data_IF_565769965602
#
_entry.id   IF_565769965602
#
_cell.length_a   1.000
_cell.length_b   1.000
_cell.length_c   1.000
_cell.angle_alpha   90.00
_cell.angle_beta   90.00
_cell.angle_gamma   90.00
#
_symmetry.space_group_name_H-M   'P 1'
#
loop_
_entity.id
_entity.type
_entity.pdbx_description
1 polymer ?
#
# COMPACT_ATOMS: atom_id res chain seq x y z
N UNK A 1 2.75 -1.04 -12.71
CA UNK A 1 1.62 -1.93 -11.71
C UNK A 1 1.27 -1.58 -10.85
N UNK A 2 -0.15 -1.72 -10.32
CA UNK A 2 -0.91 -1.14 -8.63
C UNK A 2 -0.86 -2.16 -7.81
N UNK A 3 -0.27 -2.56 -6.76
CA UNK A 3 -0.55 -3.36 -5.45
C UNK A 3 -1.58 -2.53 -4.27
N UNK A 4 -3.00 -2.73 -4.70
CA UNK A 4 -3.70 -2.87 -3.40
C UNK A 4 -3.60 -3.26 -2.17
N UNK A 5 -3.03 -2.01 -1.18
CA UNK A 5 -2.66 -2.46 0.07
C UNK A 5 -3.90 -1.88 1.08
N UNK A 6 -4.10 -2.31 2.27
CA UNK A 6 -4.97 -1.86 3.56
C UNK A 6 -4.16 -0.65 4.43
N UNK A 7 -2.78 -0.51 4.33
CA UNK A 7 -2.08 0.12 4.89
C UNK A 7 -0.97 0.92 4.23
N UNK A 8 -0.75 1.25 3.59
CA UNK A 8 0.76 1.95 2.44
C UNK A 8 1.19 2.36 3.17
N UNK A 9 1.31 2.89 4.41
CA UNK A 9 2.74 3.69 5.17
C UNK A 9 3.04 2.09 6.42
N UNK A 10 2.52 1.55 6.45
CA UNK A 10 2.59 0.38 7.32
C UNK A 10 3.54 -0.60 5.99
N UNK A 11 3.29 -1.40 5.13
CA UNK A 11 3.71 -1.70 3.66
C UNK A 11 4.90 -1.61 3.54
N UNK A 12 4.90 0.09 2.94
CA UNK A 12 6.22 0.96 2.85
C UNK A 12 6.95 0.57 4.04
N UNK A 13 7.15 0.65 5.24
CA UNK A 13 8.08 0.55 6.37
C UNK A 13 8.69 -0.98 6.55
N UNK A 14 7.58 -1.90 6.32
CA UNK A 14 7.88 -3.60 6.03
C UNK A 14 8.75 -3.41 4.83
N UNK A 15 8.53 -3.41 3.73
CA UNK A 15 9.07 -3.01 2.48
C UNK A 15 10.72 -2.68 2.74
N UNK A 16 10.95 -1.38 2.79
CA UNK A 16 11.80 -0.39 3.47
C UNK A 16 13.00 -1.31 4.21
N UNK A 17 12.93 -1.70 5.24
CA UNK A 17 13.42 -2.61 6.21
C UNK A 17 13.89 -3.65 5.43
N UNK A 18 13.33 -4.50 4.27
CA UNK A 18 13.97 -5.47 3.22
C UNK A 18 14.83 -5.13 2.19
N UNK A 19 14.71 -3.77 2.23
CA UNK A 19 15.77 -3.41 1.27
C UNK A 19 15.31 -2.56 -0.38
N UNK A 20 14.17 -2.86 -0.01
CA UNK A 20 13.37 -2.25 -1.03
C UNK A 20 13.45 -0.54 -0.84
N UNK A 21 13.70 0.30 -2.61
CA UNK A 21 14.41 1.23 -3.15
C UNK A 21 12.65 2.04 -3.36
N UNK A 22 12.54 3.29 -2.44
CA UNK A 22 11.34 3.65 -2.87
C UNK A 22 11.72 5.06 -3.52
N UNK A 23 10.85 5.58 -4.67
CA UNK A 23 11.11 7.02 -4.98
C UNK A 23 10.64 7.75 -4.09
N UNK A 24 9.81 7.76 -3.16
CA UNK A 24 9.52 8.91 -2.01
C UNK A 24 8.21 7.96 -0.79
N UNK A 25 8.62 8.72 0.44
CA UNK A 25 6.91 7.42 1.41
C UNK A 25 5.40 7.82 0.41
N UNK A 26 4.66 7.06 1.00
CA UNK A 26 3.63 7.10 1.03
C UNK A 26 2.81 8.61 0.78
N UNK A 27 2.57 9.58 -0.26
CA UNK A 27 1.97 10.32 -0.09
C UNK A 27 -0.15 10.27 -0.44
N UNK A 28 -0.47 10.91 0.25
CA UNK A 28 -1.67 10.93 0.58
C UNK A 28 -2.55 11.99 -1.07
N UNK A 29 -3.59 11.15 -1.20
CA UNK A 29 -4.09 11.37 -2.60
C UNK A 29 -5.38 12.89 -2.07
N UNK A 30 -5.20 13.85 -2.37
CA UNK A 30 -5.91 15.18 -1.90
C UNK A 30 -7.02 15.41 -3.18
N UNK A 31 -6.99 14.72 -4.31
CA UNK A 31 -8.28 14.87 -5.15
C UNK A 31 -8.75 13.74 -5.83
N UNK A 32 -9.83 13.71 -6.87
CA UNK A 32 -10.42 12.54 -7.39
C UNK A 32 -10.94 11.36 -6.96
N UNK A 33 -11.03 10.35 -7.34
CA UNK A 33 -11.89 9.04 -6.52
C UNK A 33 -11.12 8.44 -5.67
N UNK A 34 -9.50 8.35 -5.69
CA UNK A 34 -9.06 7.88 -4.25
C UNK A 34 -8.73 9.00 -3.52
N UNK A 35 -9.32 9.96 -3.25
CA UNK A 35 -8.82 10.96 -2.48
C UNK A 35 -9.14 10.95 -1.02
N UNK A 36 -8.49 10.95 0.05
CA UNK A 36 -8.39 10.27 1.54
C UNK A 36 -7.58 8.68 1.16
N UNK A 37 -6.92 8.47 0.22
CA UNK A 37 -6.16 7.26 0.16
C UNK A 37 -4.48 7.45 0.59
N UNK A 38 -3.71 6.96 0.04
CA UNK A 38 -2.19 6.67 0.23
C UNK A 38 -1.99 6.03 -1.25
N UNK A 39 -0.51 6.44 -2.02
CA UNK A 39 0.01 5.73 -3.17
C UNK A 39 1.56 6.07 -2.61
N UNK A 40 2.37 5.45 -3.48
CA UNK A 40 3.83 5.69 -3.54
C UNK A 40 4.24 4.58 -4.64
N UNK A 41 5.78 4.70 -5.38
CA UNK A 41 6.39 3.62 -6.14
C UNK A 41 7.82 3.34 -5.84
N UNK A 42 7.93 2.35 -6.03
CA UNK A 42 8.80 1.75 -6.10
C UNK A 42 9.48 1.09 -7.40
N UNK A 43 10.76 -0.05 -7.00
CA UNK A 43 11.70 -0.37 -7.96
C UNK A 43 11.19 -1.98 -7.31
N UNK A 44 11.13 -2.79 -8.50
CA UNK A 44 11.63 -4.45 -8.06
C UNK A 44 13.26 -4.30 -8.46
N UNK A 45 13.43 -5.49 -8.37
CA UNK A 45 15.15 -6.20 -8.41
C UNK A 45 15.43 -6.27 -10.20
N UNK A 46 14.43 -5.85 -11.04
CA UNK A 46 14.41 -5.78 -12.20
C UNK A 46 14.54 -4.52 -12.71
N UNK A 47 14.24 -3.33 -11.78
CA UNK A 47 14.47 -2.19 -12.48
C UNK A 47 12.43 -1.77 -13.03
N UNK A 48 11.19 -2.52 -12.35
CA UNK A 48 9.93 -2.22 -13.07
C UNK A 48 9.03 -1.48 -11.48
N UNK A 49 8.95 -0.36 -12.40
CA UNK A 49 8.30 0.59 -11.39
C UNK A 49 6.44 0.10 -11.07
N UNK A 50 6.90 -0.42 -10.06
CA UNK A 50 5.56 -0.66 -9.01
C UNK A 50 5.10 0.44 -8.37
N UNK A 51 3.65 0.49 -8.13
CA UNK A 51 2.82 1.09 -6.94
C UNK A 51 2.42 0.37 -5.76
N UNK A 52 2.16 1.19 -4.78
CA UNK A 52 1.41 0.35 -3.37
C UNK A 52 0.12 1.88 -4.16
N UNK A 53 -1.05 1.31 -3.39
CA UNK A 53 -2.60 2.12 -3.70
C UNK A 53 -3.41 1.31 -2.51
N UNK A 54 -3.37 2.31 -1.36
CA UNK A 54 -4.03 2.43 -0.30
C UNK A 54 -5.47 3.45 -0.65
N UNK A 55 -6.64 2.72 -1.08
CA UNK A 55 -7.69 3.16 -1.53
C UNK A 55 -8.33 4.16 0.10
N UNK A 56 -9.48 5.35 -0.40
CA UNK A 56 -10.34 5.71 0.65
C UNK A 56 -10.67 4.41 1.27
N UNK A 57 -10.67 4.73 2.87
CA UNK A 57 -11.66 4.16 3.86
C UNK A 57 -12.97 4.14 3.28
N UNK A 58 -13.65 3.35 2.37
CA UNK A 58 -15.27 4.57 2.60
C UNK A 58 -15.84 3.18 3.61
N UNK A 59 -16.82 3.46 4.14
CA UNK A 59 -17.79 2.22 5.33
C UNK A 59 -18.53 1.19 4.54
N UNK A 60 -18.17 0.17 4.86
CA UNK A 60 -18.91 -0.66 3.90
C UNK A 60 -17.83 -1.23 3.05
N UNK A 61 -16.97 -0.73 2.92
CA UNK A 61 -15.86 -1.79 1.70
C UNK A 61 -14.96 -2.48 2.46
N UNK A 62 -14.78 -4.18 2.46
CA UNK A 62 -13.68 -4.21 3.28
C UNK A 62 -12.38 -4.27 3.12
N UNK A 63 -12.01 -3.88 3.94
CA UNK A 63 -10.27 -3.72 4.00
C UNK A 63 -9.94 -4.82 3.25
N UNK A 64 -8.84 -5.17 2.12
CA UNK A 64 -8.88 -5.87 1.56
C UNK A 64 -7.22 -6.83 2.27
N UNK A 65 -7.88 -7.64 3.41
CA UNK A 65 -6.39 -8.88 4.13
C UNK A 65 -6.26 -9.48 3.09
N UNK A 66 -4.97 -9.64 3.37
CA UNK A 66 -4.15 -10.44 3.10
C UNK A 66 -4.35 -11.47 4.15
N UNK A 67 -4.69 -13.04 3.27
CA UNK A 67 -5.03 -13.86 4.35
C UNK A 67 -3.88 -14.19 6.01
N UNK A 68 -3.03 -13.52 5.53
CA UNK A 68 -2.12 -13.63 6.69
C UNK A 68 -2.62 -13.31 7.97
N UNK A 69 -3.87 -12.88 8.29
CA UNK A 69 -4.30 -11.92 9.52
C UNK A 69 -5.66 -12.96 10.13
N UNK A 70 -5.49 -14.04 9.74
CA UNK A 70 -6.94 -15.03 10.33
C UNK A 70 -6.54 -15.69 11.27
N UNK A 71 -5.06 -15.61 12.03
CA UNK A 71 -4.16 -16.92 11.99
C UNK A 71 -4.00 -16.12 13.55
N UNK A 72 -4.20 -15.28 14.04
CA UNK A 72 -3.93 -14.88 15.55
C UNK A 72 -4.86 -13.94 16.61
N UNK A 73 -6.10 -15.02 16.03
CA UNK A 73 -7.09 -14.83 17.32
C UNK A 73 -7.53 -16.31 17.88
N UNK A 74 -7.07 -16.55 18.95
CA UNK A 74 -7.39 -17.84 19.39
C UNK A 74 -9.13 -17.91 20.58
#
# INVERSE_FOLDING_TARGET
>A
MALTVDDARAEHARLSAAGVTFVSPPAEITAGVNEGGYACYFLDPDAITLELVEPPRVPGRPCVRSKRSCEEDG
#
